data_IF_789656208296
#
_entry.id   IF_789656208296
#
_cell.length_a   1.000
_cell.length_b   1.000
_cell.length_c   1.000
_cell.angle_alpha   90.00
_cell.angle_beta   90.00
_cell.angle_gamma   90.00
#
_symmetry.space_group_name_H-M   'P 1'
#
loop_
_entity.id
_entity.type
_entity.pdbx_description
1 polymer ?
#
# COMPACT_ATOMS: atom_id res chain seq x y z
N UNK A 1 -23.72 13.71 17.59
CA UNK A 1 -24.11 14.01 18.38
C UNK A 1 -23.50 13.25 19.47
N UNK A 2 -23.05 13.45 20.84
CA UNK A 2 -22.89 12.79 21.89
C UNK A 2 -23.61 12.53 22.82
N UNK A 3 -23.73 11.85 23.68
CA UNK A 3 -24.63 12.04 24.99
C UNK A 3 -23.94 12.21 26.20
N UNK A 4 -25.07 12.27 27.33
CA UNK A 4 -24.40 12.64 28.80
C UNK A 4 -23.24 11.51 29.07
N UNK A 5 -22.92 11.07 28.49
CA UNK A 5 -21.61 10.30 29.13
C UNK A 5 -20.28 10.80 27.50
N UNK A 6 -20.61 11.47 26.89
CA UNK A 6 -19.67 11.97 26.22
C UNK A 6 -19.57 10.88 25.00
N UNK A 7 -20.13 9.46 25.32
CA UNK A 7 -20.43 8.83 23.45
C UNK A 7 -21.02 9.46 22.14
N UNK A 8 -20.01 8.88 21.51
CA UNK A 8 -20.68 9.56 20.04
C UNK A 8 -21.86 8.87 20.03
N UNK A 9 -23.56 9.23 19.65
CA UNK A 9 -24.68 8.76 19.71
C UNK A 9 -24.78 8.92 18.04
N UNK A 10 -24.24 9.48 17.19
CA UNK A 10 -24.20 9.53 15.73
C UNK A 10 -22.81 10.25 14.83
N UNK A 11 -22.26 9.69 14.82
CA UNK A 11 -21.47 10.86 13.75
C UNK A 11 -21.83 10.70 12.17
N UNK A 12 -22.02 11.71 11.67
CA UNK A 12 -22.48 12.29 10.09
C UNK A 12 -20.90 11.69 9.36
N UNK A 13 -22.21 10.22 8.20
CA UNK A 13 -21.13 9.59 7.33
C UNK A 13 -20.21 10.58 6.83
N UNK A 14 -19.06 10.37 7.19
CA UNK A 14 -17.78 11.42 6.26
C UNK A 14 -18.23 10.98 4.76
N UNK A 15 -19.02 12.21 4.21
CA UNK A 15 -19.14 12.16 2.38
C UNK A 15 -17.19 12.40 1.65
N UNK A 16 -17.41 11.36 1.07
CA UNK A 16 -16.10 11.32 0.27
C UNK A 16 -16.35 11.92 -0.57
N UNK A 17 -15.16 12.53 -1.04
CA UNK A 17 -15.55 13.93 -2.09
C UNK A 17 -15.70 13.53 -3.32
N UNK A 18 -16.37 13.73 -4.28
CA UNK A 18 -16.86 13.35 -5.51
C UNK A 18 -15.75 13.92 -6.68
N UNK A 19 -14.44 13.24 -6.34
CA UNK A 19 -13.56 13.12 -7.26
C UNK A 19 -13.67 12.05 -8.20
N UNK A 20 -13.07 12.44 -9.70
CA UNK A 20 -12.82 11.44 -10.34
C UNK A 20 -11.76 10.24 -9.69
N UNK A 21 -11.59 9.28 -10.03
CA UNK A 21 -10.43 8.15 -9.79
C UNK A 21 -9.13 8.66 -10.06
N UNK A 22 -8.11 8.58 -9.89
CA UNK A 22 -6.94 8.88 -10.04
C UNK A 22 -5.89 7.85 -10.19
N UNK A 23 -5.32 7.56 -10.67
CA UNK A 23 -4.49 6.19 -10.61
C UNK A 23 -3.04 6.42 -10.10
N UNK A 24 -2.61 5.48 -9.16
CA UNK A 24 -1.28 5.57 -8.42
C UNK A 24 -0.53 5.69 -9.34
N UNK A 25 0.65 6.28 -9.41
CA UNK A 25 1.85 6.57 -10.22
C UNK A 25 2.65 5.54 -9.82
N UNK A 26 2.82 4.63 -11.26
CA UNK A 26 4.20 3.59 -10.85
C UNK A 26 5.29 3.53 -10.05
N UNK A 27 5.57 4.11 -9.89
CA UNK A 27 6.60 4.43 -8.24
C UNK A 27 5.74 3.96 -7.48
N UNK A 28 4.52 3.94 -6.81
CA UNK A 28 3.91 3.51 -5.88
C UNK A 28 4.21 2.10 -5.98
N UNK A 29 3.53 1.50 -6.86
CA UNK A 29 3.23 -0.32 -6.76
C UNK A 29 5.04 -0.82 -6.77
N UNK A 30 5.78 -0.41 -7.30
CA UNK A 30 7.67 -0.81 -7.15
C UNK A 30 7.53 -0.83 -5.32
N UNK A 31 7.59 0.30 -4.77
CA UNK A 31 7.72 0.71 -3.76
C UNK A 31 6.76 -0.03 -2.96
N UNK A 32 5.80 0.14 -2.99
CA UNK A 32 4.65 -1.41 -2.46
C UNK A 32 5.00 -2.34 -2.62
N UNK A 33 5.57 -3.41 -3.48
CA UNK A 33 5.98 -4.54 -3.57
C UNK A 33 6.91 -4.85 -2.63
N UNK A 34 7.62 -4.16 -2.73
CA UNK A 34 9.21 -4.57 -2.13
C UNK A 34 8.82 -4.30 -0.58
N UNK A 35 7.99 -3.13 -0.22
CA UNK A 35 7.94 -2.91 1.32
C UNK A 35 6.79 -4.35 1.97
N UNK A 36 6.29 -4.54 1.00
CA UNK A 36 4.66 -5.26 1.26
C UNK A 36 5.47 -7.05 1.51
N UNK A 37 6.52 -6.90 0.35
CA UNK A 37 6.81 -8.17 0.44
C UNK A 37 8.01 -8.73 1.22
N UNK A 38 8.62 -7.56 1.69
CA UNK A 38 9.91 -7.86 3.24
C UNK A 38 9.02 -7.71 4.68
N UNK A 39 7.41 -7.42 4.37
CA UNK A 39 6.64 -8.05 5.74
C UNK A 39 6.09 -9.31 5.39
N UNK A 40 6.62 -10.03 4.76
CA UNK A 40 5.64 -11.18 4.37
C UNK A 40 6.68 -12.25 4.50
N UNK A 41 5.94 -13.78 3.98
CA UNK A 41 7.05 -14.94 4.44
C UNK A 41 7.94 -14.96 2.69
N UNK A 42 9.20 -15.41 2.87
CA UNK A 42 10.06 -15.04 1.80
C UNK A 42 9.23 -15.33 0.75
N UNK A 43 8.45 -17.01 0.55
CA UNK A 43 8.25 -17.64 -0.61
C UNK A 43 7.20 -16.66 -1.40
N UNK A 44 6.48 -15.92 -0.75
CA UNK A 44 5.29 -14.67 -1.55
C UNK A 44 5.83 -13.27 -1.58
N UNK A 45 7.36 -13.41 -1.79
CA UNK A 45 7.77 -12.20 -2.17
C UNK A 45 7.57 -12.00 -3.79
N UNK A 46 7.40 -13.28 -4.47
CA UNK A 46 7.63 -12.97 -6.01
C UNK A 46 6.16 -13.26 -6.38
N UNK A 47 5.19 -13.85 -5.83
CA UNK A 47 4.21 -13.27 -6.06
C UNK A 47 3.49 -12.11 -5.92
N UNK A 48 3.49 -11.55 -4.43
CA UNK A 48 3.47 -9.98 -4.21
C UNK A 48 3.66 -9.17 -5.34
N UNK A 49 5.00 -9.26 -6.21
CA UNK A 49 5.56 -8.36 -6.96
C UNK A 49 4.73 -8.62 -8.44
N UNK A 50 4.07 -10.19 -8.81
CA UNK A 50 3.76 -9.95 -9.25
C UNK A 50 1.87 -9.44 -9.74
N UNK A 51 1.19 -10.09 -8.11
CA UNK A 51 0.07 -9.12 -8.56
C UNK A 51 -0.27 -7.62 -8.11
N UNK A 52 1.21 -7.27 -7.30
CA UNK A 52 1.27 -5.42 -7.88
C UNK A 52 1.35 -5.23 -9.10
N UNK A 53 1.67 -6.17 -9.75
CA UNK A 53 1.93 -5.44 -11.33
C UNK A 53 0.78 -5.50 -12.16
N UNK A 54 0.19 -6.23 -11.78
CA UNK A 54 -1.33 -7.07 -12.39
C UNK A 54 -2.36 -6.53 -11.49
N UNK A 55 -2.39 -5.51 -10.89
CA UNK A 55 -3.47 -5.31 -9.82
C UNK A 55 -3.46 -3.39 -10.71
N UNK A 56 -4.78 -2.82 -10.76
CA UNK A 56 -4.91 -0.85 -11.22
C UNK A 56 -5.09 -0.48 -9.73
N UNK A 57 -4.14 0.39 -8.80
CA UNK A 57 -4.66 0.80 -7.78
C UNK A 57 -4.69 2.55 -8.21
N UNK A 58 -5.98 3.29 -7.77
CA UNK A 58 -6.45 4.01 -7.92
C UNK A 58 -7.00 4.69 -6.34
N UNK A 59 -6.98 6.31 -6.55
CA UNK A 59 -7.36 7.32 -5.25
C UNK A 59 -8.65 7.19 -5.92
N UNK A 60 -9.97 7.21 -4.70
CA UNK A 60 -11.04 7.74 -5.60
C UNK A 60 -12.21 7.37 -4.28
N UNK A 61 -13.17 7.68 -4.43
CA UNK A 61 -14.45 7.89 -3.39
C UNK A 61 -14.56 5.92 -2.46
N UNK A 62 -14.43 6.05 -1.50
CA UNK A 62 -14.44 4.46 -1.44
C UNK A 62 -15.60 4.64 0.34
N UNK A 63 -16.50 4.09 0.37
CA UNK A 63 -17.66 4.73 1.13
C UNK A 63 -17.51 4.14 2.75
N UNK A 64 -17.05 4.70 3.71
CA UNK A 64 -17.15 3.60 4.81
C UNK A 64 -16.14 3.14 5.49
N UNK A 65 -15.29 3.28 3.95
CA UNK A 65 -14.02 2.78 4.30
C UNK A 65 -12.91 3.14 3.73
N UNK A 66 -11.34 2.66 3.96
CA UNK A 66 -10.29 3.83 3.45
C UNK A 66 -9.78 2.56 1.91
N UNK A 67 -10.28 1.52 1.95
CA UNK A 67 -10.13 0.66 0.58
C UNK A 67 -11.17 -0.58 0.65
N UNK A 68 -11.06 -0.20 -1.19
CA UNK A 68 -12.04 -1.34 -1.83
C UNK A 68 -11.45 -2.21 -2.62
N UNK A 69 -11.64 -3.15 -2.75
CA UNK A 69 -10.93 -4.24 -3.85
C UNK A 69 -12.02 -5.02 -4.49
N UNK A 70 -11.92 -4.91 -5.61
CA UNK A 70 -12.75 -5.62 -6.43
C UNK A 70 -11.88 -6.25 -8.00
N UNK A 71 -12.22 -7.63 -8.35
CA UNK A 71 -11.50 -7.89 -9.76
C UNK A 71 -10.02 -7.73 -9.48
N UNK A 72 -9.74 -7.07 -10.54
CA UNK A 72 -8.08 -6.30 -10.65
C UNK A 72 -7.66 -4.88 -10.25
N UNK A 73 -8.62 -4.64 -9.76
CA UNK A 73 -8.59 -3.11 -9.20
C UNK A 73 -8.49 -2.86 -7.68
N UNK A 74 -8.00 -2.07 -7.20
CA UNK A 74 -8.43 -1.97 -5.82
C UNK A 74 -8.07 -0.26 -5.54
N UNK A 75 -9.11 0.09 -4.61
CA UNK A 75 -8.96 1.49 -4.89
C UNK A 75 -8.79 2.07 -3.20
N UNK A 76 -8.09 2.88 -3.05
CA UNK A 76 -7.76 3.49 -1.85
C UNK A 76 -8.47 5.16 -1.44
N UNK A 77 -9.07 5.41 -0.17
CA UNK A 77 -9.84 6.79 -0.45
C UNK A 77 -8.64 7.66 -0.36
N UNK A 78 -10.26 8.89 -1.32
CA UNK A 78 -9.54 9.75 -1.75
C UNK A 78 -9.56 10.68 -0.28
N UNK A 79 -10.10 10.42 0.60
CA UNK A 79 -9.49 11.34 1.75
C UNK A 79 -8.68 11.16 2.23
N UNK A 80 -8.55 9.72 2.15
CA UNK A 80 -7.08 9.40 3.12
C UNK A 80 -5.12 9.93 2.07
N UNK A 81 -5.59 10.13 1.10
CA UNK A 81 -5.02 11.06 0.36
C UNK A 81 -4.57 12.29 0.83
N UNK A 82 -5.92 12.55 0.80
CA UNK A 82 -5.79 14.19 1.27
C UNK A 82 -5.21 14.32 2.53
N UNK A 83 -5.49 13.57 3.25
CA UNK A 83 -5.09 13.44 5.19
C UNK A 83 -3.81 13.45 4.99
N UNK A 84 -2.82 12.61 4.05
CA UNK A 84 -2.01 12.58 3.97
C UNK A 84 -0.96 13.78 3.68
N UNK A 85 -1.90 14.56 2.32
CA UNK A 85 -1.48 15.74 2.19
C UNK A 85 -1.11 16.65 2.62
N UNK A 86 -2.17 17.00 3.63
CA UNK A 86 -2.48 18.28 4.69
C UNK A 86 -1.50 17.69 5.71
N UNK A 87 -1.39 16.56 6.22
CA UNK A 87 0.01 16.29 7.11
C UNK A 87 1.91 16.60 6.50
N UNK A 88 1.86 16.16 4.96
CA UNK A 88 3.08 16.68 4.23
C UNK A 88 2.90 18.42 3.97
N UNK A 89 2.36 19.16 3.98
CA UNK A 89 1.90 20.77 4.00
C UNK A 89 2.23 21.36 5.41
N UNK A 90 1.82 20.25 6.36
CA UNK A 90 2.34 21.22 7.93
C UNK A 90 3.38 20.53 7.95
N UNK A 91 4.53 19.80 8.00
CA UNK A 91 5.84 19.26 7.98
C UNK A 91 6.67 20.50 7.75
N UNK A 92 7.66 21.16 8.12
CA UNK A 92 8.95 21.58 7.64
C UNK A 92 9.56 20.74 6.36
N UNK A 93 10.13 21.77 5.51
CA UNK A 93 11.10 21.22 4.28
C UNK A 93 11.95 20.10 4.83
N UNK A 94 12.42 19.48 4.14
CA UNK A 94 13.76 19.00 4.07
C UNK A 94 13.35 16.87 5.17
N UNK A 95 14.07 17.24 5.87
CA UNK A 95 14.05 15.53 6.90
C UNK A 95 12.76 15.71 6.87
N UNK A 96 12.20 16.60 8.12
CA UNK A 96 10.79 16.65 8.40
C UNK A 96 9.86 15.70 7.57
N UNK A 97 9.30 16.69 6.22
CA UNK A 97 8.82 15.70 5.48
C UNK A 97 9.04 14.82 4.82
N UNK A 98 10.25 14.32 4.41
CA UNK A 98 10.71 13.24 4.02
C UNK A 98 10.50 12.14 4.90
N UNK A 99 10.42 12.33 6.19
CA UNK A 99 9.96 11.45 7.73
C UNK A 99 8.25 11.36 7.44
N UNK A 100 7.65 12.30 7.23
CA UNK A 100 6.16 12.59 7.38
C UNK A 100 5.92 11.98 5.97
N UNK A 101 6.42 11.89 4.55
CA UNK A 101 6.31 11.15 3.53
C UNK A 101 6.31 9.46 3.77
N UNK A 102 7.49 9.21 4.28
CA UNK A 102 7.78 7.52 4.35
C UNK A 102 6.43 6.92 5.27
N UNK A 103 6.08 7.72 6.34
CA UNK A 103 5.20 7.38 7.49
C UNK A 103 3.65 7.33 6.74
N UNK A 104 3.75 7.81 5.73
CA UNK A 104 1.54 8.08 4.54
C UNK A 104 2.58 6.86 3.83
N UNK A 105 3.81 6.42 3.48
CA UNK A 105 3.86 5.27 2.55
C UNK A 105 3.39 4.30 3.17
N UNK A 106 4.62 3.66 4.72
CA UNK A 106 4.28 2.68 5.05
C UNK A 106 2.78 2.35 5.59
N UNK A 107 1.99 3.63 6.03
CA UNK A 107 0.25 3.22 6.06
C UNK A 107 -0.54 2.68 4.66
N UNK A 108 0.34 3.58 3.68
CA UNK A 108 -0.47 2.59 2.27
C UNK A 108 -0.37 1.39 2.44
N UNK A 109 1.16 1.27 2.72
CA UNK A 109 1.59 -0.44 2.43
C UNK A 109 1.01 -1.58 3.62
N UNK A 110 0.71 -1.14 4.80
CA UNK A 110 -0.03 -1.62 5.79
C UNK A 110 -1.90 -1.96 5.21
N UNK A 111 -1.86 -0.80 4.80
CA UNK A 111 -3.48 -0.97 4.61
C UNK A 111 -3.57 -1.96 3.17
N UNK A 112 -2.96 -1.76 2.34
CA UNK A 112 -2.58 -3.10 1.08
C UNK A 112 -2.07 -4.45 1.58
N UNK A 113 -1.64 -4.12 2.54
CA UNK A 113 -0.41 -5.79 2.50
C UNK A 113 -1.62 -6.91 2.76
N UNK A 114 -3.03 -6.55 3.56
CA UNK A 114 -3.36 -8.15 4.01
C UNK A 114 -4.06 -8.68 2.18
N UNK A 115 -4.79 -7.82 1.77
CA UNK A 115 -5.42 -7.96 0.43
C UNK A 115 -4.42 -8.49 -0.54
N UNK A 116 -3.45 -8.16 -0.90
CA UNK A 116 -2.27 -8.15 -1.54
C UNK A 116 -1.49 -9.53 -1.36
N UNK A 117 -1.66 -9.69 0.02
CA UNK A 117 -0.80 -11.41 0.63
C UNK A 117 -1.49 -12.42 0.01
N UNK A 118 -3.09 -12.04 0.30
CA UNK A 118 -4.31 -12.99 0.09
C UNK A 118 -4.71 -13.12 -1.65
N UNK A 119 -4.66 -12.35 -2.65
CA UNK A 119 -4.08 -12.27 -3.92
C UNK A 119 -2.52 -13.02 -4.45
N UNK A 120 -1.84 -12.77 -3.39
CA UNK A 120 -0.33 -14.06 -3.74
C UNK A 120 -0.50 -15.15 -3.33
N UNK A 121 -1.34 -15.44 -2.16
CA UNK A 121 -1.07 -16.73 -1.85
C UNK A 121 -2.45 -17.61 -2.71
N UNK A 122 -3.27 -16.62 -3.42
CA UNK A 122 -4.68 -17.87 -4.38
C UNK A 122 -3.77 -17.89 -5.52
N UNK A 123 -2.97 -17.26 -6.22
CA UNK A 123 -1.91 -17.21 -6.80
C UNK A 123 -0.98 -18.18 -6.90
N UNK A 124 -0.68 -18.77 -5.92
CA UNK A 124 0.49 -19.81 -5.71
C UNK A 124 -0.48 -20.99 -5.67
N UNK A 125 -1.71 -21.05 -4.88
CA UNK A 125 -2.80 -22.06 -5.07
C UNK A 125 -2.84 -22.56 -6.70
N UNK A 126 -3.42 -21.66 -6.98
CA UNK A 126 -3.41 -21.83 -8.53
C UNK A 126 -2.40 -22.74 -9.41
N UNK A 127 -1.37 -22.99 -8.76
CA UNK A 127 -0.13 -23.66 -9.49
C UNK A 127 -0.21 -24.97 -9.55
N UNK A 128 0.08 -25.28 -10.05
CA UNK A 128 0.30 -27.32 -10.30
C UNK A 128 1.52 -27.26 -8.83
N UNK A 129 0.84 -28.27 -8.15
CA UNK A 129 1.90 -28.51 -7.08
C UNK A 129 3.45 -28.74 -7.54
N UNK A 130 4.40 -29.56 -8.32
CA UNK A 130 5.41 -29.25 -8.63
C UNK A 130 5.60 -28.15 -8.81
N UNK A 131 5.05 -26.77 -9.43
CA UNK A 131 5.59 -25.66 -9.75
C UNK A 131 5.35 -24.75 -8.05
N UNK A 132 4.63 -25.39 -7.39
CA UNK A 132 4.12 -24.25 -5.75
C UNK A 132 5.82 -24.83 -5.29
N UNK A 133 5.94 -26.05 -5.18
CA UNK A 133 7.30 -26.60 -4.58
C UNK A 133 8.50 -26.11 -5.22
N UNK A 134 8.43 -25.81 -7.08
CA UNK A 134 9.91 -25.17 -7.35
C UNK A 134 10.14 -23.65 -7.28
N UNK A 135 8.55 -22.96 -6.51
CA UNK A 135 9.20 -21.49 -6.03
C UNK A 135 9.17 -21.57 -4.31
N UNK A 136 8.70 -22.33 -3.62
CA UNK A 136 9.65 -22.76 -2.61
C UNK A 136 10.92 -22.76 -1.87
N UNK A 137 11.10 -24.07 -2.68
CA UNK A 137 12.73 -24.16 -2.73
C UNK A 137 13.84 -23.19 -2.98
N UNK A 138 13.06 -22.19 -4.16
CA UNK A 138 13.71 -21.48 -4.58
C UNK A 138 13.75 -20.22 -3.89
N UNK A 139 12.75 -19.94 -3.32
CA UNK A 139 12.76 -18.79 -2.05
C UNK A 139 13.33 -19.24 -1.15
N UNK A 140 14.08 -20.56 -0.52
CA UNK A 140 14.34 -21.12 0.44
C UNK A 140 16.21 -20.79 0.37
N UNK A 141 15.97 -21.04 -1.29
CA UNK A 141 17.47 -20.83 -1.54
C UNK A 141 18.79 -19.59 -1.83
N UNK A 142 17.29 -18.72 -1.99
CA UNK A 142 18.11 -17.02 -1.37
C UNK A 142 18.29 -17.03 -0.77
N UNK A 143 19.28 -16.26 -0.45
CA UNK A 143 19.75 -15.70 1.09
C UNK A 143 18.84 -14.91 1.56
N UNK A 144 18.89 -14.67 2.58
CA UNK A 144 17.87 -13.31 2.88
C UNK A 144 19.00 -11.87 2.69
N UNK A 145 18.06 -11.00 2.22
CA UNK A 145 18.57 -10.00 1.25
C UNK A 145 19.75 -9.61 2.02
N UNK A 146 20.60 -9.24 1.39
CA UNK A 146 21.81 -7.81 2.04
C UNK A 146 21.27 -7.15 1.90
N UNK A 147 21.60 -5.87 3.45
CA UNK A 147 20.33 -4.71 3.43
C UNK A 147 20.13 -4.14 2.31
N UNK A 148 19.12 -3.94 1.78
CA UNK A 148 18.07 -2.85 1.43
C UNK A 148 18.57 -1.88 0.28
N UNK A 149 19.19 -1.91 -0.42
CA UNK A 149 20.05 -1.22 -1.57
C UNK A 149 18.43 -1.05 -2.41
N UNK A 150 17.63 -1.76 -3.03
CA UNK A 150 16.89 -1.88 -3.88
C UNK A 150 15.75 -1.21 -3.23
N UNK A 151 15.14 -1.66 -2.17
CA UNK A 151 14.17 -1.31 -1.43
C UNK A 151 14.47 0.31 -1.08
N UNK A 152 15.54 0.88 -0.84
CA UNK A 152 16.22 2.00 -0.30
C UNK A 152 15.74 3.06 -1.65
N UNK A 153 16.27 2.47 -2.79
CA UNK A 153 15.71 3.22 -3.93
C UNK A 153 14.72 3.48 -4.14
N UNK A 154 13.50 2.29 -3.70
CA UNK A 154 12.27 2.66 -4.54
C UNK A 154 11.37 3.42 -3.52
N UNK A 155 11.71 2.90 -2.08
CA UNK A 155 10.99 3.88 -1.44
C UNK A 155 11.90 5.64 -1.32
N UNK A 156 12.90 5.50 -1.68
CA UNK A 156 13.48 6.60 -1.55
C UNK A 156 12.89 7.79 -2.89
N UNK A 157 12.76 6.75 -4.15
CA UNK A 157 12.12 7.84 -5.04
C UNK A 157 10.24 8.02 -4.82
N UNK A 158 9.77 7.26 -3.98
CA UNK A 158 8.38 7.24 -3.80
C UNK A 158 8.63 9.00 -2.84
N UNK A 159 9.29 8.79 -1.42
CA UNK A 159 9.34 9.94 -0.88
C UNK A 159 9.31 11.02 -1.25
N UNK A 160 10.46 10.80 -2.18
CA UNK A 160 10.81 12.54 -3.02
C UNK A 160 9.66 12.63 -4.17
N UNK A 161 9.13 11.85 -4.85
CA UNK A 161 7.49 11.97 -5.26
C UNK A 161 6.33 12.13 -4.75
N UNK A 162 6.20 12.08 -2.81
CA UNK A 162 5.14 12.08 -2.43
C UNK A 162 5.41 13.94 -2.02
N UNK A 163 6.48 13.83 -1.55
CA UNK A 163 6.70 15.61 -0.70
C UNK A 163 6.96 16.13 -2.01
N UNK A 164 6.85 16.67 -2.85
CA UNK A 164 7.08 17.32 -4.08
C UNK A 164 5.33 17.32 -4.12
N UNK A 165 4.48 16.27 -4.43
CA UNK A 165 2.90 16.34 -3.80
C UNK A 165 2.12 17.97 -3.11
N UNK A 166 2.99 17.51 -2.04
CA UNK A 166 2.52 18.39 -0.93
C UNK A 166 1.98 19.82 -0.89
#
# INVERSE_FOLDING_TARGET
MLDQAGEVLEAPAAKEPEAAPAPLSPVWNTALADLIARESAAPLAAAIKEVLRDVAIEWGAVPDDLLRAWDRRIRLSGRLREAGQASLRGAAPGQERAEQALRFILEVARLLGPEIRTRAQALLEALPESEQRRRLEAAAAEPPPELDDALDESVGKLIALVARSA
#
